data_IF_752108881375
#
_entry.id   IF_752108881375
#
_cell.length_a   1.000
_cell.length_b   1.000
_cell.length_c   1.000
_cell.angle_alpha   90.00
_cell.angle_beta   90.00
_cell.angle_gamma   90.00
#
_symmetry.space_group_name_H-M   'P 1'
#
loop_
_entity.id
_entity.type
_entity.pdbx_description
1 polymer ?
#
# COMPACT_ATOMS: atom_id res chain seq x y z
N UNK A 1 -10.04 -46.68 -0.42
CA UNK A 1 -9.28 -48.01 -1.36
C UNK A 1 -9.81 -49.32 -1.24
N UNK A 2 -9.14 -49.88 -0.68
CA UNK A 2 -9.91 -51.39 0.42
C UNK A 2 -10.72 -51.06 1.03
N UNK A 3 -10.81 -50.39 1.99
CA UNK A 3 -11.92 -49.53 2.86
C UNK A 3 -13.45 -50.02 1.67
N UNK A 4 -13.51 -48.99 0.77
CA UNK A 4 -14.15 -48.77 -0.29
C UNK A 4 -14.87 -50.00 -0.99
N UNK A 5 -14.25 -50.98 -1.58
CA UNK A 5 -14.31 -52.14 -1.94
C UNK A 5 -15.09 -52.95 -0.75
N UNK A 6 -14.52 -53.00 0.94
CA UNK A 6 -15.39 -53.68 1.40
C UNK A 6 -16.39 -53.13 1.93
N UNK A 7 -16.68 -52.16 1.76
CA UNK A 7 -18.06 -51.70 1.83
C UNK A 7 -18.95 -50.91 0.95
N UNK A 8 -18.49 -52.18 -0.20
CA UNK A 8 -19.33 -51.98 -1.44
C UNK A 8 -19.75 -50.91 -2.04
N UNK A 9 -19.05 -49.49 -1.63
CA UNK A 9 -19.01 -48.29 -3.08
C UNK A 9 -18.58 -48.71 -4.16
N UNK A 10 -17.38 -49.35 -4.35
CA UNK A 10 -17.18 -49.68 -5.56
C UNK A 10 -16.46 -51.17 -5.78
N UNK A 11 -16.41 -51.80 -6.84
CA UNK A 11 -15.80 -52.86 -7.60
C UNK A 11 -14.58 -52.75 -7.66
N UNK A 12 -13.69 -53.70 -7.27
CA UNK A 12 -12.32 -54.10 -7.94
C UNK A 12 -12.28 -53.17 -9.05
N UNK A 13 -12.87 -53.96 -10.34
CA UNK A 13 -12.54 -53.19 -11.49
C UNK A 13 -12.67 -52.12 -11.75
N UNK A 14 -13.70 -51.27 -10.64
CA UNK A 14 -13.30 -49.61 -10.46
C UNK A 14 -11.89 -49.35 -10.22
N UNK A 15 -11.42 -49.72 -9.00
CA UNK A 15 -10.78 -49.55 -7.81
C UNK A 15 -9.38 -49.35 -8.88
N UNK A 16 -9.26 -50.32 -9.87
CA UNK A 16 -8.08 -50.97 -10.29
C UNK A 16 -7.70 -49.76 -11.70
N UNK A 17 -9.50 -49.53 -12.32
CA UNK A 17 -9.56 -48.77 -12.93
C UNK A 17 -8.93 -46.39 -12.71
N UNK A 18 -9.26 -46.43 -11.49
CA UNK A 18 -9.36 -45.08 -11.00
C UNK A 18 -7.90 -44.77 -10.09
N UNK A 19 -7.06 -46.35 -9.81
CA UNK A 19 -5.86 -45.94 -9.61
C UNK A 19 -4.59 -46.05 -11.01
N UNK A 20 -5.19 -46.35 -11.99
CA UNK A 20 -4.93 -46.09 -13.06
C UNK A 20 -4.98 -44.45 -13.76
N UNK A 21 -6.01 -43.94 -13.15
CA UNK A 21 -5.75 -42.72 -13.75
C UNK A 21 -4.75 -41.46 -13.30
N UNK A 22 -4.15 -40.46 -13.76
CA UNK A 22 -2.88 -39.68 -13.06
C UNK A 22 -4.09 -38.55 -12.27
N UNK A 23 -2.94 -38.59 -11.01
CA UNK A 23 -3.44 -37.57 -10.20
C UNK A 23 -3.54 -36.25 -10.94
N UNK A 24 -4.41 -35.68 -10.90
CA UNK A 24 -4.72 -34.20 -11.24
C UNK A 24 -5.20 -33.72 -10.06
N UNK A 25 -3.65 -32.82 -9.57
CA UNK A 25 -3.95 -31.95 -8.01
C UNK A 25 -4.41 -30.44 -8.81
N UNK A 26 -5.32 -29.92 -8.61
CA UNK A 26 -5.89 -28.93 -8.29
C UNK A 26 -5.25 -27.93 -7.33
N UNK A 27 -3.75 -27.72 -7.04
CA UNK A 27 -3.47 -27.07 -6.05
C UNK A 27 -3.32 -25.87 -5.92
N UNK A 28 -4.57 -25.04 -5.61
CA UNK A 28 -4.24 -23.23 -5.20
C UNK A 28 -3.88 -22.96 -3.88
N UNK A 29 -2.51 -22.11 -3.99
CA UNK A 29 -2.15 -21.87 -2.63
C UNK A 29 -3.11 -20.62 -2.30
N UNK A 30 -3.51 -21.08 -1.06
CA UNK A 30 -4.38 -19.76 -0.56
C UNK A 30 -3.73 -18.97 0.58
N UNK A 31 -3.44 -17.87 -0.01
CA UNK A 31 -2.17 -16.92 0.94
C UNK A 31 -3.38 -15.47 0.84
N UNK A 32 -2.75 -14.79 2.02
CA UNK A 32 -3.34 -13.14 2.15
C UNK A 32 -3.07 -12.17 0.52
N UNK A 33 -2.06 -12.37 -0.58
CA UNK A 33 -1.92 -11.41 -1.42
C UNK A 33 -3.35 -11.93 -2.47
N UNK A 34 -3.91 -13.38 -2.95
CA UNK A 34 -4.83 -13.61 -4.09
C UNK A 34 -6.02 -13.25 -3.17
N UNK A 35 -7.55 -12.61 -3.61
CA UNK A 35 -8.81 -13.09 -3.65
C UNK A 35 -9.02 -11.15 -3.25
N UNK A 36 -10.17 -10.84 -2.43
CA UNK A 36 -10.62 -9.45 -2.10
C UNK A 36 -10.09 -8.91 -1.03
N UNK A 37 -9.57 -7.52 -1.20
CA UNK A 37 -9.18 -6.56 -0.30
C UNK A 37 -8.15 -7.47 0.30
N UNK A 38 -6.79 -7.52 -0.90
CA UNK A 38 -5.28 -8.21 -0.43
C UNK A 38 -4.24 -6.78 0.72
N UNK A 39 -4.79 -5.65 0.09
CA UNK A 39 -4.28 -4.55 0.92
C UNK A 39 -4.30 -4.76 2.41
N UNK A 40 -5.64 -4.85 2.82
CA UNK A 40 -6.45 -4.72 4.07
C UNK A 40 -6.22 -6.35 5.13
N UNK A 41 -5.92 -7.73 4.14
CA UNK A 41 -5.61 -8.95 4.86
C UNK A 41 -4.10 -8.60 4.84
N UNK A 42 -3.09 -7.80 4.63
CA UNK A 42 -2.04 -7.79 4.76
C UNK A 42 -1.95 -6.80 6.58
N UNK A 43 -2.69 -5.94 6.48
CA UNK A 43 -2.40 -4.92 7.52
C UNK A 43 -3.13 -6.19 8.51
N UNK A 44 -4.13 -6.73 8.63
CA UNK A 44 -4.34 -7.18 9.45
C UNK A 44 -3.72 -8.66 10.04
N UNK A 45 -2.67 -9.33 8.67
CA UNK A 45 -1.83 -10.04 9.15
C UNK A 45 -0.75 -9.71 10.26
N UNK A 46 0.02 -8.86 9.47
CA UNK A 46 0.77 -7.68 10.35
C UNK A 46 0.32 -7.58 11.60
N UNK A 47 -0.98 -7.02 12.01
CA UNK A 47 -1.32 -6.85 13.45
C UNK A 47 -1.40 -8.14 14.31
N UNK A 48 -2.27 -8.80 13.65
CA UNK A 48 -2.18 -10.04 14.46
C UNK A 48 -0.91 -10.79 15.10
N UNK A 49 -0.16 -10.95 13.98
CA UNK A 49 1.24 -11.37 14.18
C UNK A 49 2.74 -10.63 14.36
N UNK A 50 2.04 -9.52 15.16
CA UNK A 50 2.98 -8.63 15.61
C UNK A 50 3.49 -9.11 16.87
N UNK A 51 4.74 -9.20 17.05
CA UNK A 51 5.62 -9.29 18.07
C UNK A 51 5.40 -8.26 18.97
N UNK A 52 5.91 -8.57 20.42
CA UNK A 52 6.06 -7.79 21.60
C UNK A 52 7.31 -6.44 21.22
N UNK A 53 6.59 -5.38 21.58
CA UNK A 53 7.94 -4.50 21.03
C UNK A 53 9.00 -4.40 22.54
N UNK A 54 9.99 -4.37 21.31
CA UNK A 54 11.42 -4.61 22.49
C UNK A 54 12.41 -3.28 21.66
N UNK A 55 12.74 -2.42 22.82
CA UNK A 55 13.39 -1.19 22.28
C UNK A 55 14.46 -1.57 21.47
N UNK A 56 15.53 -2.42 21.84
CA UNK A 56 16.56 -3.10 21.37
C UNK A 56 16.46 -2.80 19.71
N UNK A 57 15.36 -3.05 19.48
CA UNK A 57 15.49 -3.94 17.69
C UNK A 57 14.84 -2.44 17.24
N UNK A 58 14.50 -1.23 17.78
CA UNK A 58 14.36 -0.07 17.26
C UNK A 58 15.34 0.46 16.87
N UNK A 59 15.79 1.25 15.45
CA UNK A 59 16.69 2.44 15.32
C UNK A 59 16.30 3.93 16.16
N UNK A 60 17.05 4.36 16.65
CA UNK A 60 17.11 5.74 17.24
C UNK A 60 16.13 6.14 16.67
N UNK A 61 16.08 6.73 15.47
CA UNK A 61 15.00 7.33 14.47
C UNK A 61 13.74 7.06 14.15
N UNK A 62 13.33 5.94 14.89
CA UNK A 62 12.08 4.97 14.89
C UNK A 62 11.46 5.11 16.29
N UNK A 63 11.90 5.96 17.15
CA UNK A 63 11.56 5.82 18.36
C UNK A 63 9.81 5.99 18.65
N UNK A 64 9.71 7.11 17.57
CA UNK A 64 7.93 7.40 17.78
C UNK A 64 7.43 5.22 17.26
N UNK A 65 8.02 5.37 16.46
CA UNK A 65 7.22 3.95 16.33
C UNK A 65 7.48 2.81 17.38
N UNK A 66 8.70 2.57 17.92
CA UNK A 66 8.29 2.26 19.06
C UNK A 66 7.21 2.40 20.19
N UNK A 67 6.68 3.89 20.52
CA UNK A 67 5.70 4.30 21.27
C UNK A 67 4.62 3.61 20.68
N UNK A 68 4.40 4.01 19.29
CA UNK A 68 3.32 3.28 18.70
C UNK A 68 2.86 2.28 18.84
N UNK A 69 3.81 1.74 18.45
CA UNK A 69 3.73 0.06 18.78
C UNK A 69 3.42 -0.74 20.12
N UNK A 70 4.09 0.15 20.88
CA UNK A 70 3.65 -0.12 22.32
C UNK A 70 2.53 0.09 22.90
N UNK A 71 2.08 1.21 22.09
CA UNK A 71 0.47 1.75 22.66
C UNK A 71 -0.59 0.69 22.33
N UNK A 72 -0.19 0.33 20.81
CA UNK A 72 -0.79 -0.77 19.89
C UNK A 72 -0.73 -2.18 20.91
N UNK A 73 0.35 -2.66 21.54
CA UNK A 73 0.60 -3.53 21.86
C UNK A 73 -0.35 -3.69 23.31
N UNK A 74 -0.74 -2.79 23.56
CA UNK A 74 -0.67 -2.20 25.01
C UNK A 74 -2.57 -2.32 24.69
N UNK A 75 -3.10 -1.72 24.46
CA UNK A 75 -4.48 -1.36 24.40
C UNK A 75 -5.42 -1.78 23.05
N UNK A 76 -4.45 -2.35 22.01
CA UNK A 76 -5.43 -3.30 20.72
C UNK A 76 -5.28 -4.57 21.24
N UNK A 77 -6.40 -5.20 21.24
CA UNK A 77 -6.53 -6.37 21.40
C UNK A 77 -6.20 -7.50 19.72
N UNK A 78 -6.25 -7.21 19.04
CA UNK A 78 -5.97 -7.65 18.10
C UNK A 78 -4.43 -7.36 17.71
N UNK A 79 -3.56 -6.27 18.20
CA UNK A 79 -2.20 -6.58 17.99
C UNK A 79 -1.08 -7.62 18.75
N UNK A 80 -0.74 -8.38 17.88
CA UNK A 80 0.13 -9.47 18.66
C UNK A 80 -0.81 -10.39 19.20
N UNK A 81 -2.09 -10.82 18.58
CA UNK A 81 -3.35 -11.61 18.95
C UNK A 81 -2.75 -13.21 18.44
N UNK A 82 -2.03 -13.49 17.91
CA UNK A 82 -1.24 -14.80 17.58
C UNK A 82 -0.45 -14.84 18.73
N UNK A 83 0.50 -13.80 19.61
CA UNK A 83 1.30 -14.32 19.93
C UNK A 83 0.72 -14.34 21.63
N UNK A 84 -0.16 -13.63 21.89
CA UNK A 84 -1.17 -13.39 23.44
C UNK A 84 -1.93 -14.64 23.19
N UNK A 85 -2.69 -15.26 22.55
CA UNK A 85 -3.13 -16.14 22.75
C UNK A 85 -2.45 -17.44 22.17
N UNK A 86 -2.61 -18.77 23.13
CA UNK A 86 -2.21 -19.78 23.07
C UNK A 86 -3.29 -20.50 23.03
N UNK A 87 -3.26 -21.99 22.37
CA UNK A 87 -4.28 -23.36 21.92
C UNK A 87 -4.15 -23.63 22.99
N UNK A 88 -5.09 -24.40 23.49
CA UNK A 88 -5.20 -25.75 24.31
C UNK A 88 -3.91 -26.66 24.42
N UNK A 89 -2.98 -26.89 23.49
CA UNK A 89 -1.90 -27.65 23.40
C UNK A 89 -0.59 -26.75 24.14
N UNK A 90 -1.20 -25.57 24.97
CA UNK A 90 0.01 -24.37 24.90
C UNK A 90 0.79 -23.83 23.68
N UNK A 91 0.71 -24.29 22.03
CA UNK A 91 1.43 -23.78 21.10
C UNK A 91 0.44 -22.26 20.46
N UNK A 92 1.52 -21.66 19.94
CA UNK A 92 0.65 -20.24 19.58
C UNK A 92 -0.31 -20.44 18.71
N UNK A 93 -1.19 -19.50 18.40
CA UNK A 93 -2.09 -19.55 17.25
C UNK A 93 -1.19 -19.07 15.40
N UNK A 94 -1.26 -19.63 14.53
CA UNK A 94 -0.76 -19.50 13.32
C UNK A 94 -2.10 -19.02 12.44
N UNK A 95 -2.11 -17.67 11.75
CA UNK A 95 -3.09 -17.43 11.13
C UNK A 95 -3.08 -17.86 9.96
N UNK A 96 -2.33 -19.06 9.31
CA UNK A 96 -2.77 -19.91 7.39
C UNK A 96 -3.29 -21.08 7.88
N UNK A 97 -3.05 -21.37 9.27
CA UNK A 97 -3.18 -22.94 9.52
C UNK A 97 -3.98 -23.83 10.80
N UNK A 98 -4.27 -22.61 11.57
CA UNK A 98 -5.27 -23.10 12.41
C UNK A 98 -6.73 -22.53 12.13
N UNK A 99 -7.15 -22.07 11.41
CA UNK A 99 -8.62 -22.39 10.63
C UNK A 99 -9.11 -21.40 10.88
N UNK A 100 -8.83 -19.69 11.28
CA UNK A 100 -9.09 -18.90 11.80
C UNK A 100 -10.23 -18.42 11.19
N UNK A 101 -11.72 -18.03 11.76
CA UNK A 101 -12.53 -17.11 11.18
C UNK A 101 -12.58 -15.56 11.91
N UNK A 102 -12.35 -14.49 10.62
CA UNK A 102 -11.80 -13.55 11.38
C UNK A 102 -13.27 -12.70 10.87
N UNK A 103 -13.84 -12.02 11.30
CA UNK A 103 -14.63 -11.07 11.04
C UNK A 103 -14.72 -9.75 11.29
N UNK A 104 -15.07 -8.91 9.80
CA UNK A 104 -14.17 -8.05 9.46
C UNK A 104 -15.73 -7.14 9.20
N UNK A 105 -15.54 -5.36 9.45
CA UNK A 105 -16.67 -4.90 9.26
C UNK A 105 -16.85 -4.49 7.26
N UNK A 106 -15.75 -4.79 6.49
CA UNK A 106 -15.62 -4.76 5.11
C UNK A 106 -17.41 -5.24 4.15
N UNK A 107 -17.98 -4.45 3.74
CA UNK A 107 -19.02 -5.01 2.93
C UNK A 107 -18.03 -6.03 2.02
N UNK A 108 -18.36 -6.72 1.16
CA UNK A 108 -17.75 -7.54 0.21
C UNK A 108 -18.17 -6.79 -1.34
N UNK A 109 -19.34 -6.23 -1.30
CA UNK A 109 -19.47 -5.92 -2.68
C UNK A 109 -19.33 -4.12 -2.75
N UNK A 110 -19.15 -3.45 -1.61
CA UNK A 110 -18.69 -2.08 -1.83
C UNK A 110 -16.83 -2.10 -2.11
N UNK A 111 -15.82 -3.19 -1.44
CA UNK A 111 -14.74 -3.70 -1.85
C UNK A 111 -14.67 -4.07 -3.11
N UNK A 112 -15.43 -4.63 -4.10
CA UNK A 112 -15.61 -5.04 -5.27
C UNK A 112 -15.94 -3.87 -6.28
N UNK A 113 -16.44 -3.37 -5.76
CA UNK A 113 -16.84 -1.61 -6.79
C UNK A 113 -15.70 -0.88 -6.18
N UNK A 114 -14.84 -0.65 -5.23
CA UNK A 114 -13.99 0.07 -5.17
C UNK A 114 -12.74 -0.15 -6.24
N UNK A 115 -12.71 -1.52 -5.58
CA UNK A 115 -11.44 -2.49 -6.82
C UNK A 115 -11.66 -2.00 -8.31
N UNK A 116 -12.90 -2.36 -8.59
CA UNK A 116 -13.47 -2.50 -9.91
C UNK A 116 -12.84 -0.64 -10.39
N UNK A 117 -14.00 0.40 -9.31
CA UNK A 117 -13.32 1.73 -9.62
C UNK A 117 -11.95 1.98 -10.11
N UNK A 118 -11.03 1.33 -9.27
CA UNK A 118 -9.62 1.99 -9.57
C UNK A 118 -9.10 1.12 -10.63
N UNK A 119 -9.56 0.21 -10.94
CA UNK A 119 -8.94 -0.72 -11.96
C UNK A 119 -9.46 -0.16 -13.37
N UNK A 120 -10.66 0.41 -13.20
CA UNK A 120 -11.10 1.04 -14.28
C UNK A 120 -10.91 2.90 -14.67
N UNK A 121 -11.09 3.13 -13.40
CA UNK A 121 -10.52 4.87 -13.29
C UNK A 121 -8.80 5.18 -13.27
N UNK A 122 -8.37 4.70 -12.76
CA UNK A 122 -6.79 4.60 -12.68
C UNK A 122 -6.01 3.91 -13.67
N UNK A 123 -6.79 2.90 -14.10
CA UNK A 123 -5.77 1.86 -15.52
C UNK A 123 -6.21 1.96 -17.10
N UNK A 124 -7.69 2.30 -16.74
CA UNK A 124 -8.52 2.37 -17.82
C UNK A 124 -7.98 3.82 -18.79
N UNK A 125 -8.03 4.86 -17.49
CA UNK A 125 -8.27 6.37 -17.91
C UNK A 125 -7.02 7.38 -17.70
N UNK A 126 -7.04 7.36 -16.20
CA UNK A 126 -5.66 8.23 -15.92
C UNK A 126 -4.07 7.74 -16.46
N UNK A 127 -4.00 6.24 -16.62
CA UNK A 127 -2.76 5.80 -16.82
C UNK A 127 -2.46 6.14 -17.85
N UNK A 128 -2.98 5.53 -18.96
CA UNK A 128 -2.90 6.05 -20.18
C UNK A 128 -2.55 7.42 -20.55
N UNK A 129 -3.00 8.58 -20.13
CA UNK A 129 -3.37 9.64 -20.28
C UNK A 129 -1.47 10.14 -19.71
N UNK A 130 -1.24 9.82 -18.10
CA UNK A 130 0.47 9.69 -17.96
C UNK A 130 1.15 9.49 -18.37
N UNK A 131 1.22 8.49 -19.16
CA UNK A 131 2.21 7.28 -20.01
C UNK A 131 2.45 8.84 -21.27
N UNK A 132 1.07 9.04 -21.93
CA UNK A 132 1.24 9.70 -23.41
C UNK A 132 2.03 11.56 -22.78
N UNK A 133 1.38 11.74 -21.36
CA UNK A 133 1.97 13.12 -21.08
C UNK A 133 3.22 12.57 -21.23
N UNK A 134 3.89 11.79 -20.66
CA UNK A 134 5.71 11.40 -19.85
C UNK A 134 6.42 10.97 -21.72
N UNK A 135 5.85 10.48 -22.46
CA UNK A 135 6.07 10.30 -23.58
C UNK A 135 7.34 11.15 -24.46
N UNK A 136 8.46 10.57 -24.05
CA UNK A 136 9.79 10.97 -25.20
C UNK A 136 9.90 11.96 -24.21
N UNK A 137 9.90 12.34 -22.74
CA UNK A 137 10.71 13.56 -21.41
C UNK A 137 11.72 12.78 -21.06
N UNK A 138 12.42 13.20 -21.04
CA UNK A 138 14.02 13.01 -20.50
C UNK A 138 13.80 12.72 -18.65
N UNK A 139 13.13 13.74 -18.48
CA UNK A 139 12.77 13.18 -16.86
C UNK A 139 11.51 12.30 -16.52
N UNK A 140 11.40 11.63 -17.77
CA UNK A 140 10.52 10.47 -17.55
C UNK A 140 10.63 9.45 -16.38
N UNK A 141 10.05 8.87 -15.28
CA UNK A 141 8.19 9.08 -14.98
C UNK A 141 8.44 10.41 -14.13
N UNK A 142 9.14 10.86 -13.69
CA UNK A 142 9.49 12.09 -12.44
C UNK A 142 8.45 13.33 -12.71
N UNK A 143 8.61 14.04 -11.95
CA UNK A 143 8.47 15.49 -12.27
C UNK A 143 9.36 16.35 -12.65
N UNK A 144 9.36 17.43 -13.45
CA UNK A 144 10.28 17.97 -14.10
C UNK A 144 10.79 18.71 -13.22
N UNK A 145 10.27 19.10 -12.28
CA UNK A 145 10.94 19.92 -11.03
C UNK A 145 12.12 18.99 -10.16
N UNK A 146 12.35 17.75 -10.47
CA UNK A 146 13.22 17.16 -9.72
C UNK A 146 14.41 17.08 -10.77
N UNK A 147 15.52 17.36 -9.93
CA UNK A 147 16.77 17.60 -10.92
C UNK A 147 17.14 15.94 -11.69
N UNK A 148 18.52 16.00 -12.07
CA UNK A 148 19.27 14.16 -12.47
C UNK A 148 19.61 14.54 -11.66
N UNK A 149 20.39 14.48 -10.55
CA UNK A 149 21.12 14.08 -9.26
C UNK A 149 20.04 12.94 -8.38
N UNK A 150 18.64 13.78 -8.29
CA UNK A 150 17.85 13.24 -7.44
C UNK A 150 17.27 12.14 -7.54
N UNK A 151 16.68 12.05 -9.29
CA UNK A 151 16.38 11.33 -10.03
C UNK A 151 17.44 9.99 -10.31
N UNK A 152 18.33 9.68 -10.61
CA UNK A 152 19.49 9.16 -9.99
C UNK A 152 19.86 8.19 -8.78
N UNK A 153 19.16 9.53 -7.48
CA UNK A 153 19.56 8.85 -6.26
C UNK A 153 18.35 8.28 -5.72
N UNK A 154 17.26 8.51 -6.43
CA UNK A 154 15.74 7.60 -6.17
C UNK A 154 16.04 6.10 -6.84
N UNK A 155 16.78 6.31 -7.93
CA UNK A 155 16.85 5.15 -8.64
C UNK A 155 17.99 4.03 -8.25
N UNK A 156 18.85 4.83 -7.48
CA UNK A 156 19.99 4.27 -7.00
C UNK A 156 19.34 3.53 -5.49
N UNK A 157 18.86 4.18 -4.70
CA UNK A 157 17.83 3.72 -3.40
C UNK A 157 17.04 2.43 -3.98
N UNK A 158 16.39 2.96 -5.17
CA UNK A 158 14.96 1.76 -5.37
C UNK A 158 16.28 0.51 -5.42
N UNK A 159 17.40 0.81 -6.47
CA UNK A 159 18.02 -0.45 -6.65
C UNK A 159 18.46 -1.19 -5.53
N UNK A 160 18.87 -0.43 -4.61
CA UNK A 160 19.58 -1.17 -3.02
C UNK A 160 18.20 -1.68 -2.36
N UNK A 161 17.79 -1.14 -2.49
CA UNK A 161 16.14 -1.57 -2.10
C UNK A 161 15.40 -2.94 -2.02
N UNK A 162 16.17 -3.28 -3.85
CA UNK A 162 15.30 -4.66 -4.21
C UNK A 162 16.12 -5.97 -3.52
N UNK A 163 15.25 -7.31 -4.14
CA UNK A 163 15.79 -8.28 -3.98
C UNK A 163 16.83 -8.45 -4.31
N UNK A 164 17.20 -8.55 -5.92
CA UNK A 164 18.17 -9.17 -6.16
C UNK A 164 19.26 -8.04 -5.61
N UNK A 165 18.97 -6.68 -5.41
CA UNK A 165 20.53 -6.53 -5.11
C UNK A 165 21.28 -7.08 -3.56
N UNK A 166 20.01 -7.05 -2.45
CA UNK A 166 20.09 -7.85 -1.39
C UNK A 166 20.76 -9.23 -1.63
N UNK A 167 19.98 -10.19 -2.49
CA UNK A 167 20.92 -11.55 -2.63
C UNK A 167 22.06 -11.62 -3.19
N UNK A 168 22.54 -10.56 -4.55
CA UNK A 168 23.80 -10.12 -5.08
C UNK A 168 24.96 -9.62 -4.31
N UNK A 169 24.29 -8.93 -3.07
CA UNK A 169 25.60 -8.45 -1.70
C UNK A 169 25.53 -9.53 -0.87
N UNK A 170 24.76 -10.56 -0.70
CA UNK A 170 24.64 -11.61 0.57
C UNK A 170 25.53 -12.42 -0.20
N UNK A 171 25.92 -13.00 -1.40
CA UNK A 171 26.22 -13.62 -2.22
C UNK A 171 28.04 -13.00 -2.33
N UNK A 172 28.05 -11.90 -2.02
CA UNK A 172 29.47 -11.18 -1.95
C UNK A 172 30.49 -10.49 -3.55
N UNK A 173 29.06 -10.43 -4.32
CA UNK A 173 29.10 -9.64 -5.17
C UNK A 173 29.88 -8.34 -5.12
N UNK A 174 30.71 -7.85 -5.83
CA UNK A 174 31.78 -6.28 -6.22
C UNK A 174 30.11 -5.39 -6.61
N UNK A 175 30.17 -3.99 -5.96
CA UNK A 175 29.45 -2.90 -6.66
C UNK A 175 29.34 -3.00 -8.11
N UNK A 176 30.46 -2.94 -8.88
CA UNK A 176 30.83 -2.87 -9.91
C UNK A 176 29.57 -3.87 -10.96
N UNK A 177 29.93 -5.10 -10.30
CA UNK A 177 29.00 -6.92 -10.51
C UNK A 177 27.42 -6.73 -10.66
N UNK A 178 27.35 -5.86 -9.21
CA UNK A 178 26.04 -5.59 -9.54
C UNK A 178 25.43 -4.52 -10.53
N UNK A 179 26.04 -3.56 -10.18
CA UNK A 179 26.00 -2.72 -11.61
C UNK A 179 25.70 -2.87 -13.00
N UNK A 180 26.91 -3.97 -13.39
CA UNK A 180 26.32 -4.32 -14.84
C UNK A 180 25.45 -5.08 -14.82
N UNK A 181 25.05 -6.07 -13.44
CA UNK A 181 24.24 -6.96 -13.65
C UNK A 181 22.34 -6.27 -13.78
N UNK A 182 22.64 -4.60 -12.88
CA UNK A 182 21.18 -3.82 -13.35
C UNK A 182 21.19 -3.04 -14.92
N UNK A 183 22.42 -3.26 -15.29
CA UNK A 183 22.20 -2.38 -17.02
C UNK A 183 22.28 -3.67 -17.84
N UNK A 184 22.22 -5.00 -17.57
CA UNK A 184 22.20 -5.46 -18.77
C UNK A 184 20.74 -6.36 -18.45
N UNK A 185 20.16 -6.45 -19.97
CA UNK A 185 18.68 -7.07 -19.98
C UNK A 185 18.62 -8.25 -19.84
N UNK A 186 17.73 -8.87 -19.11
CA UNK A 186 17.41 -10.27 -18.53
C UNK A 186 16.01 -10.06 -19.18
N UNK A 187 15.37 -11.71 -19.16
CA UNK A 187 14.14 -11.62 -19.22
C UNK A 187 13.27 -11.64 -17.69
N UNK A 188 11.81 -10.87 -17.51
CA UNK A 188 11.57 -10.68 -16.47
C UNK A 188 9.81 -10.74 -16.98
N UNK A 189 9.22 -10.72 -16.09
CA UNK A 189 7.62 -10.64 -16.09
C UNK A 189 7.51 -9.22 -15.14
N UNK A 190 6.48 -8.48 -16.33
CA UNK A 190 6.69 -6.66 -15.21
C UNK A 190 5.13 -6.66 -15.60
N UNK A 191 4.31 -5.84 -14.32
CA UNK A 191 2.91 -5.42 -14.32
C UNK A 191 2.68 -4.77 -15.39
N UNK A 192 1.49 -5.05 -15.70
CA UNK A 192 0.41 -4.10 -16.50
C UNK A 192 -1.21 -4.17 -16.33
N UNK A 193 -1.53 -3.61 -16.01
CA UNK A 193 -3.29 -3.65 -15.73
C UNK A 193 -4.40 -4.50 -16.80
N UNK A 194 -3.37 -5.21 -17.77
CA UNK A 194 -4.17 -6.28 -18.75
C UNK A 194 -3.83 -7.29 -18.20
N UNK A 195 -2.81 -7.46 -17.13
CA UNK A 195 -2.11 -8.91 -16.86
C UNK A 195 -0.35 -8.74 -16.86
N UNK A 196 0.49 -9.42 -16.04
CA UNK A 196 1.73 -9.34 -16.37
C UNK A 196 1.90 -9.82 -17.72
N UNK A 197 3.14 -8.87 -18.14
CA UNK A 197 3.37 -8.86 -19.57
C UNK A 197 5.20 -9.52 -19.24
N UNK A 198 5.32 -10.67 -20.65
CA UNK A 198 6.63 -11.13 -20.26
C UNK A 198 7.75 -9.77 -20.69
N UNK A 199 8.87 -9.74 -20.98
CA UNK A 199 9.60 -8.93 -21.85
C UNK A 199 11.42 -8.98 -21.07
N UNK A 200 12.07 -8.19 -22.21
CA UNK A 200 13.64 -8.16 -21.87
C UNK A 200 14.13 -6.92 -22.01
N UNK A 201 14.27 -6.84 -20.85
CA UNK A 201 14.42 -5.27 -20.22
C UNK A 201 15.51 -5.47 -19.16
N UNK A 202 16.44 -4.54 -18.83
CA UNK A 202 17.18 -4.17 -17.60
C UNK A 202 16.52 -4.32 -16.41
N UNK A 203 16.88 -4.92 -15.03
CA UNK A 203 16.84 -4.23 -13.94
C UNK A 203 16.78 -3.00 -13.74
N UNK A 204 17.12 -2.23 -13.93
CA UNK A 204 17.38 -0.85 -13.73
C UNK A 204 15.82 -0.21 -14.47
N UNK A 205 15.78 -0.46 -15.43
CA UNK A 205 14.15 -0.64 -16.27
C UNK A 205 13.28 -0.60 -16.06
N UNK A 206 13.44 -1.68 -15.39
CA UNK A 206 11.78 -2.40 -14.92
C UNK A 206 11.51 -1.66 -13.36
N UNK A 207 12.59 -1.25 -12.37
CA UNK A 207 12.23 -0.23 -11.79
C UNK A 207 11.79 1.01 -12.21
N UNK A 208 12.33 1.74 -13.16
CA UNK A 208 11.60 2.58 -14.01
C UNK A 208 10.40 2.89 -14.39
N UNK A 209 10.13 1.37 -15.01
CA UNK A 209 9.28 0.97 -15.58
C UNK A 209 7.95 1.15 -14.14
N UNK A 210 8.31 0.46 -13.45
CA UNK A 210 7.49 0.39 -12.13
C UNK A 210 7.03 1.52 -11.58
N UNK A 211 8.07 2.38 -11.36
CA UNK A 211 7.16 3.99 -10.75
C UNK A 211 6.76 4.88 -11.71
N UNK A 212 6.59 4.26 -13.08
CA UNK A 212 5.49 4.94 -14.35
C UNK A 212 4.44 4.63 -13.77
N UNK A 213 3.91 3.69 -12.69
CA UNK A 213 2.53 3.53 -12.61
C UNK A 213 1.86 4.48 -11.50
N UNK A 214 0.92 5.13 -11.58
CA UNK A 214 0.23 5.85 -10.49
C UNK A 214 -0.21 4.84 -9.54
N UNK A 215 -0.22 5.67 -8.40
CA UNK A 215 -0.13 5.14 -7.17
C UNK A 215 -1.71 5.34 -6.44
N UNK A 216 -2.62 4.60 -5.82
CA UNK A 216 -3.62 4.90 -5.04
C UNK A 216 -3.92 4.11 -3.69
N UNK A 217 -4.64 5.28 -2.60
CA UNK A 217 -5.13 4.52 -1.65
C UNK A 217 -6.43 5.27 -1.76
N UNK A 218 -7.63 4.36 -1.48
CA UNK A 218 -9.05 4.58 -1.41
C UNK A 218 -9.46 3.60 -0.14
N UNK A 219 -10.34 4.56 0.96
CA UNK A 219 -11.12 3.78 1.48
C UNK A 219 -12.63 4.30 1.72
N UNK A 220 -13.40 3.82 2.08
CA UNK A 220 -14.86 3.80 2.91
C UNK A 220 -15.16 4.03 3.40
N UNK A 221 -15.60 4.78 4.59
CA UNK A 221 -16.16 4.24 5.92
C UNK A 221 -17.50 4.88 5.93
N UNK A 222 -18.27 4.36 7.19
CA UNK A 222 -19.52 4.41 7.59
C UNK A 222 -19.14 5.80 8.59
N UNK A 223 -19.89 7.06 8.40
CA UNK A 223 -19.75 8.10 8.69
C UNK A 223 -20.18 8.24 10.63
N UNK A 224 -21.25 7.23 10.57
CA UNK A 224 -21.67 7.35 11.78
C UNK A 224 -21.01 6.01 12.84
N UNK A 225 -20.72 5.15 12.69
CA UNK A 225 -20.17 3.62 13.30
C UNK A 225 -18.30 4.12 12.77
N UNK A 226 -17.75 4.66 12.28
CA UNK A 226 -16.46 4.40 11.71
C UNK A 226 -15.78 3.28 11.15
N UNK A 227 -16.67 2.82 10.77
CA UNK A 227 -16.40 1.07 10.16
C UNK A 227 -16.40 1.25 9.09
N UNK A 228 -14.90 0.86 8.39
CA UNK A 228 -14.46 1.08 6.85
C UNK A 228 -14.91 -0.19 6.71
N UNK A 229 -15.77 0.06 5.44
CA UNK A 229 -16.22 -0.99 4.71
C UNK A 229 -15.56 -0.50 3.07
N UNK A 230 -14.81 -0.68 2.50
CA UNK A 230 -14.17 -0.49 1.53
C UNK A 230 -12.28 -0.17 1.82
N UNK A 231 -11.87 -0.88 1.33
CA UNK A 231 -10.25 -0.50 1.87
C UNK A 231 -9.46 -0.96 0.29
N UNK A 232 -8.82 -0.09 -0.86
CA UNK A 232 -7.62 -0.06 -1.10
C UNK A 232 -6.91 0.63 -1.22
N UNK A 233 -5.20 -0.63 -1.52
CA UNK A 233 -3.53 0.57 -0.73
C UNK A 233 -3.24 0.31 -1.89
N UNK A 234 -3.55 -0.17 -3.26
CA UNK A 234 -3.21 0.24 -4.26
C UNK A 234 -3.75 -0.66 -5.30
N UNK A 235 -3.00 -0.47 -6.64
CA UNK A 235 -3.76 -0.81 -8.05
C UNK A 235 -3.35 -2.48 -8.31
N UNK A 236 -2.49 -2.90 -7.48
CA UNK A 236 -2.15 -4.15 -7.80
C UNK A 236 -0.98 -4.57 -6.49
N UNK A 237 -1.64 -5.88 -5.49
CA UNK A 237 -0.75 -6.00 -4.67
C UNK A 237 0.22 -7.06 -4.88
N UNK A 238 0.47 -7.89 -5.45
CA UNK A 238 1.36 -8.83 -6.15
C UNK A 238 2.40 -7.77 -6.93
N UNK A 239 2.56 -6.46 -7.26
CA UNK A 239 3.47 -5.65 -7.82
C UNK A 239 3.59 -4.83 -6.78
N UNK A 240 2.69 -4.44 -6.19
CA UNK A 240 2.94 -2.75 -5.53
C UNK A 240 2.20 -3.00 -3.90
N UNK A 241 2.80 -3.80 -3.12
CA UNK A 241 2.76 -3.98 -1.59
C UNK A 241 2.66 -2.55 -1.02
N UNK A 242 2.98 -1.79 -1.16
CA UNK A 242 3.45 -0.20 -0.41
C UNK A 242 1.92 0.13 -0.38
N UNK A 243 1.37 0.10 1.04
CA UNK A 243 -0.18 0.35 1.03
C UNK A 243 0.13 2.17 1.21
N UNK A 244 -1.05 2.63 0.06
CA UNK A 244 -1.37 3.70 -0.04
C UNK A 244 -2.55 4.62 1.12
N UNK A 245 -2.98 3.58 1.32
CA UNK A 245 -4.08 4.36 2.41
C UNK A 245 -3.89 3.99 4.20
N UNK A 246 -2.59 3.48 4.28
CA UNK A 246 -2.14 3.35 5.30
C UNK A 246 -1.01 4.19 5.89
N UNK A 247 -0.13 3.81 4.88
CA UNK A 247 1.45 3.85 5.13
C UNK A 247 1.72 4.87 4.36
N UNK A 248 1.09 5.22 3.27
CA UNK A 248 1.34 6.54 2.00
C UNK A 248 1.32 7.71 2.48
N UNK A 249 2.53 8.78 3.05
CA UNK A 249 2.24 9.83 3.35
C UNK A 249 2.25 11.22 2.02
N UNK A 250 1.88 11.68 1.97
CA UNK A 250 1.18 12.80 0.99
C UNK A 250 0.98 14.49 1.85
N UNK A 251 1.52 15.23 0.80
CA UNK A 251 0.71 16.93 1.00
C UNK A 251 -0.50 16.89 1.12
N UNK A 252 -1.08 17.24 3.04
CA UNK A 252 -2.39 17.11 2.84
C UNK A 252 -3.10 17.94 2.01
N UNK A 253 -2.54 19.47 2.01
CA UNK A 253 -3.14 20.80 0.68
C UNK A 253 -4.25 20.84 1.83
N UNK A 254 -5.70 20.85 0.90
CA UNK A 254 -6.62 21.64 1.35
C UNK A 254 -7.54 20.65 1.98
N UNK A 255 -7.64 19.51 2.07
CA UNK A 255 -8.15 18.25 2.59
C UNK A 255 -8.13 18.87 4.28
N UNK A 256 -6.69 19.19 4.71
CA UNK A 256 -6.74 19.64 5.75
C UNK A 256 -7.69 20.71 6.67
N UNK A 257 -8.90 21.16 5.55
CA UNK A 257 -9.16 22.54 6.22
C UNK A 257 -11.11 21.83 6.80
N UNK A 258 -11.34 20.57 6.42
CA UNK A 258 -12.40 20.41 7.39
C UNK A 258 -12.12 19.92 8.95
N UNK A 259 -11.09 19.54 9.21
CA UNK A 259 -10.37 19.30 10.83
C UNK A 259 -9.93 20.65 11.10
N UNK A 260 -9.76 21.76 9.99
CA UNK A 260 -9.48 23.25 10.93
C UNK A 260 -10.45 23.57 11.21
N UNK A 261 -11.28 23.64 10.51
CA UNK A 261 -13.06 24.01 10.82
C UNK A 261 -13.43 23.70 11.76
N UNK A 262 -13.41 22.12 11.95
CA UNK A 262 -13.83 21.77 13.32
C UNK A 262 -13.24 22.36 14.53
N UNK A 263 -11.88 22.33 14.47
CA UNK A 263 -11.31 23.29 15.20
C UNK A 263 -11.67 24.57 15.85
N UNK A 264 -11.55 25.65 14.59
CA UNK A 264 -12.69 26.65 14.92
C UNK A 264 -14.07 26.88 15.19
N UNK A 265 -14.36 26.34 14.65
CA UNK A 265 -16.09 25.74 15.83
C UNK A 265 -15.88 25.58 16.95
N UNK A 266 -15.08 24.44 17.70
CA UNK A 266 -14.97 23.86 19.19
C UNK A 266 -14.43 25.10 19.73
N UNK A 267 -13.92 25.91 18.80
CA UNK A 267 -13.12 27.56 19.82
C UNK A 267 -14.23 28.57 19.50
N UNK A 268 -15.15 28.04 19.39
CA UNK A 268 -16.90 28.88 19.13
C UNK A 268 -17.00 30.02 17.87
N UNK A 269 -15.92 29.69 16.73
CA UNK A 269 -16.14 30.14 15.91
C UNK A 269 -17.12 29.77 15.01
N UNK A 270 -18.14 30.78 14.13
CA UNK A 270 -19.42 29.94 13.32
C UNK A 270 -18.92 30.23 11.73
N UNK A 271 -19.65 29.59 11.39
CA UNK A 271 -19.57 30.19 9.37
C UNK A 271 -19.90 31.53 9.14
N UNK A 272 -20.47 32.10 10.25
CA UNK A 272 -20.48 33.64 9.95
C UNK A 272 -19.48 34.34 10.12
N UNK A 273 -18.61 34.17 11.05
CA UNK A 273 -17.46 34.86 11.40
C UNK A 273 -16.53 35.78 10.12
N UNK A 274 -16.55 36.68 10.00
CA UNK A 274 -15.83 37.74 8.67
C UNK A 274 -14.39 37.83 9.49
N UNK A 275 -13.40 37.75 8.32
CA UNK A 275 -12.00 37.96 8.57
C UNK A 275 -11.38 38.78 7.21
N UNK A 276 -10.96 40.05 7.48
CA UNK A 276 -10.15 40.65 6.34
C UNK A 276 -9.11 39.88 5.65
N UNK A 277 -9.91 39.95 5.07
CA UNK A 277 -8.79 39.34 3.23
C UNK A 277 -7.40 39.90 3.04
N UNK A 278 -6.69 39.81 4.28
CA UNK A 278 -4.84 40.22 4.58
C UNK A 278 -4.73 39.12 4.47
N UNK A 279 -3.29 39.51 3.61
CA UNK A 279 -2.03 38.12 3.17
C UNK A 279 -1.53 38.06 4.51
N UNK A 280 -1.25 37.61 5.81
CA UNK A 280 -0.19 37.53 6.95
C UNK A 280 0.89 36.61 6.21
N UNK A 281 2.05 37.60 6.58
CA UNK A 281 3.62 37.14 6.41
C UNK A 281 3.86 36.17 7.76
N UNK A 282 4.44 35.19 8.08
CA UNK A 282 4.85 34.24 8.60
C UNK A 282 6.24 34.06 8.65
N UNK A 283 6.71 34.26 9.73
CA UNK A 283 7.89 33.70 10.23
C UNK A 283 8.27 32.15 10.08
N UNK A 284 9.33 32.03 8.75
CA UNK A 284 9.37 30.00 9.39
C UNK A 284 10.37 29.91 10.24
N UNK A 285 10.57 28.96 10.27
CA UNK A 285 11.57 28.59 11.70
C UNK A 285 12.70 28.53 11.03
N UNK A 286 13.19 28.57 9.92
CA UNK A 286 14.78 29.18 9.19
C UNK A 286 14.91 30.80 9.26
N UNK A 287 14.16 31.52 9.91
CA UNK A 287 13.63 33.05 10.02
C UNK A 287 13.60 33.43 8.46
N UNK A 288 12.31 32.95 7.53
CA UNK A 288 12.40 33.41 6.30
C UNK A 288 11.04 34.17 6.41
N UNK A 289 10.88 35.03 6.33
CA UNK A 289 9.68 35.39 5.63
C UNK A 289 8.65 34.77 4.90
N UNK A 290 7.54 34.07 5.01
CA UNK A 290 6.72 33.44 4.06
C UNK A 290 5.37 33.81 4.16
N UNK A 291 4.63 34.46 2.95
CA UNK A 291 3.09 34.80 2.81
C UNK A 291 2.56 33.16 2.05
N UNK A 292 0.96 32.97 2.63
CA UNK A 292 0.46 32.10 1.77
C UNK A 292 -0.07 33.03 0.28
N UNK A 293 -0.09 32.17 -0.46
CA UNK A 293 -0.70 32.94 -1.85
C UNK A 293 -2.09 32.59 -2.08
N UNK A 294 -3.14 33.11 -2.60
CA UNK A 294 -4.59 32.63 -3.34
C UNK A 294 -4.33 32.15 -4.59
N UNK A 295 -5.25 31.09 -4.57
CA UNK A 295 -4.76 30.39 -6.26
C UNK A 295 -5.32 31.31 -6.70
N UNK A 296 -6.21 32.41 -6.72
CA UNK A 296 -6.74 33.39 -7.90
C UNK A 296 -6.47 34.68 -7.61
N UNK A 297 -5.33 35.47 -8.19
CA UNK A 297 -4.71 36.53 -8.24
C UNK A 297 -5.86 37.87 -8.24
N UNK A 298 -7.41 37.66 -8.76
CA UNK A 298 -8.38 38.46 -8.69
C UNK A 298 -8.96 38.73 -7.10
N UNK A 299 -8.81 37.15 -6.33
CA UNK A 299 -9.42 37.20 -4.77
C UNK A 299 -8.60 38.38 -3.84
N UNK A 300 -7.29 38.74 -4.44
CA UNK A 300 -6.41 39.81 -3.53
C UNK A 300 -5.93 41.25 -3.63
N UNK A 301 -7.30 42.10 -2.95
CA UNK A 301 -7.24 43.41 -3.03
C UNK A 301 -8.79 44.11 -3.44
N UNK A 302 -8.92 45.09 -2.54
CA UNK A 302 -9.89 45.57 -2.06
C UNK A 302 -10.96 45.06 -1.42
N UNK A 303 -11.32 45.50 0.06
CA UNK A 303 -12.59 45.64 0.71
C UNK A 303 -13.27 44.65 1.07
N UNK A 304 -12.69 43.16 0.95
CA UNK A 304 -13.71 41.73 1.35
C UNK A 304 -13.56 41.33 2.60
N UNK A 305 -14.45 40.99 3.13
CA UNK A 305 -14.29 39.58 3.96
C UNK A 305 -15.09 38.62 3.53
N UNK A 306 -14.00 37.36 4.04
CA UNK A 306 -14.67 36.46 3.63
C UNK A 306 -15.49 35.42 5.01
N UNK A 307 -16.41 35.02 5.01
CA UNK A 307 -17.10 33.70 6.22
C UNK A 307 -16.35 33.10 5.83
N UNK A 308 -16.27 32.06 6.57
CA UNK A 308 -15.57 30.60 7.09
C UNK A 308 -16.81 30.15 6.26
N UNK A 309 -16.92 29.73 4.98
CA UNK A 309 -18.16 29.15 4.29
C UNK A 309 -17.19 27.86 3.33
#
# INVERSE_FOLDING_TARGET
>A
SEMCIRDRYITKAELDSLQALPLELKYTRVDHKEGLAPYFREQLRLMMTAKKPVKSEYWGWEAQKFIDDSIAWANNPLYGWCEKNVKADGTKYNIYTDGLKIYTTLDAQMQRYAEEAVEKHLGGYLQPRFFAEKKGRSYAPFSRSITREERESILDRAMKQSDRYRAMKASGASDEQIRKAFITPVEMQVFSYQGSIDTIMSPLDSIRYQKSFLRVGFMSMDPNTGHVKAYVGGPDFTHFQYDMASVGRRQIGSTVKPFLYTLAMEEGFTPCDMFLNEQPTLITEDGKPWSPRNSVESACGRDGFFALG
#
